data_IF_488827723091
#
_entry.id   IF_488827723091
#
_cell.length_a   1.000
_cell.length_b   1.000
_cell.length_c   1.000
_cell.angle_alpha   90.00
_cell.angle_beta   90.00
_cell.angle_gamma   90.00
#
_symmetry.space_group_name_H-M   'P 1'
#
loop_
_entity.id
_entity.type
_entity.pdbx_description
1 polymer ?
#
# COMPACT_ATOMS: atom_id res chain seq x y z
N UNK A 1 -2.01 5.04 31.57
CA UNK A 1 -1.56 4.59 30.41
C UNK A 1 -2.16 3.52 29.51
N UNK A 2 -3.48 3.91 28.88
CA UNK A 2 -4.12 3.25 28.31
C UNK A 2 -3.54 2.10 26.85
N UNK A 3 -3.10 1.10 27.05
CA UNK A 3 -2.93 -0.05 26.17
C UNK A 3 -3.46 0.62 24.83
N UNK A 4 -2.22 0.88 23.81
CA UNK A 4 -3.09 0.94 22.28
C UNK A 4 -3.92 -0.08 21.63
N UNK A 5 -5.24 0.50 21.19
CA UNK A 5 -5.87 0.04 20.64
C UNK A 5 -5.45 -0.70 18.88
N UNK A 6 -5.27 -1.74 18.47
CA UNK A 6 -5.34 -2.07 17.57
C UNK A 6 -6.57 -2.43 16.39
N UNK A 7 -6.78 -2.01 15.31
CA UNK A 7 -7.65 -2.14 14.46
C UNK A 7 -7.06 -2.83 13.57
N UNK A 8 -7.86 -3.98 13.11
CA UNK A 8 -7.74 -4.30 11.56
C UNK A 8 -8.07 -3.74 10.32
N UNK A 9 -7.48 -2.99 9.29
CA UNK A 9 -8.22 -2.29 8.00
C UNK A 9 -7.87 -3.33 7.18
N UNK A 10 -8.86 -3.07 6.06
CA UNK A 10 -8.05 -3.63 4.33
C UNK A 10 -7.73 -2.70 3.96
N UNK A 11 -6.69 -2.82 2.92
CA UNK A 11 -6.02 -1.77 1.86
C UNK A 11 -5.74 -2.59 1.03
N UNK A 12 -4.54 -1.65 0.08
CA UNK A 12 -4.21 -2.35 -0.82
C UNK A 12 -3.21 -2.38 -1.26
N UNK A 13 -2.11 -3.34 -1.99
CA UNK A 13 -0.30 -3.06 -1.94
C UNK A 13 -0.02 -3.86 -3.09
N UNK A 14 0.93 -3.50 -3.90
CA UNK A 14 1.58 -4.08 -4.89
C UNK A 14 2.36 -4.97 -4.30
N UNK A 15 2.24 -6.24 -5.16
CA UNK A 15 3.43 -7.40 -4.80
C UNK A 15 3.84 -7.86 -6.01
N UNK A 16 4.88 -8.42 -5.80
CA UNK A 16 6.03 -9.08 -6.69
C UNK A 16 5.24 -10.61 -6.81
N UNK A 17 5.31 -10.99 -7.76
CA UNK A 17 4.86 -12.58 -8.17
C UNK A 17 6.36 -13.72 -8.56
N UNK A 18 7.45 -12.80 -8.57
CA UNK A 18 8.31 -13.37 -8.60
C UNK A 18 9.49 -13.26 -8.12
N UNK A 19 9.71 -12.91 -6.95
CA UNK A 19 11.31 -12.90 -6.02
C UNK A 19 11.07 -14.02 -4.75
N UNK A 20 11.50 -13.93 -3.94
CA UNK A 20 11.66 -14.85 -2.89
C UNK A 20 12.03 -13.94 -1.67
N UNK A 21 11.06 -14.30 -0.54
CA UNK A 21 9.71 -15.10 -0.63
C UNK A 21 8.95 -14.38 -1.92
N UNK A 22 8.05 -15.65 -2.34
CA UNK A 22 6.88 -15.46 -3.15
C UNK A 22 5.55 -15.60 -2.30
N UNK A 23 4.92 -14.64 -2.59
CA UNK A 23 4.49 -12.90 -3.22
C UNK A 23 5.47 -12.39 -2.13
N UNK A 24 5.87 -11.22 -2.25
CA UNK A 24 6.52 -10.02 -1.67
C UNK A 24 5.81 -8.69 -1.95
N UNK A 25 5.58 -8.48 -0.73
CA UNK A 25 4.99 -6.66 -0.79
C UNK A 25 5.90 -5.89 -0.59
N UNK A 26 5.28 -4.58 -1.36
CA UNK A 26 6.19 -3.27 -1.63
C UNK A 26 5.88 -2.77 -0.51
N UNK A 27 6.63 -2.28 0.46
CA UNK A 27 6.31 -2.12 1.83
C UNK A 27 5.36 -0.50 1.52
N UNK A 28 6.21 0.77 0.91
CA UNK A 28 5.58 1.74 0.76
C UNK A 28 4.51 1.78 -0.36
N UNK A 29 4.19 0.80 -0.92
CA UNK A 29 2.67 1.04 -1.85
C UNK A 29 1.63 0.76 -1.20
N UNK A 30 1.35 0.96 0.20
CA UNK A 30 0.16 0.29 1.26
C UNK A 30 -0.65 1.40 0.70
N UNK A 31 -1.85 1.64 0.07
CA UNK A 31 -3.10 2.22 -0.10
C UNK A 31 -4.44 2.25 0.12
N UNK A 32 -5.49 3.00 0.52
CA UNK A 32 -6.87 3.16 0.54
C UNK A 32 -7.29 2.05 -0.71
N UNK A 33 -6.96 2.67 -2.03
CA UNK A 33 -7.70 2.34 -3.00
C UNK A 33 -6.41 1.34 -3.78
N UNK A 34 -7.01 0.51 -4.82
CA UNK A 34 -6.57 0.15 -5.91
C UNK A 34 -5.91 0.74 -6.81
N UNK A 35 -6.60 1.60 -7.07
CA UNK A 35 -5.92 2.69 -8.19
C UNK A 35 -4.78 3.49 -7.54
N UNK A 36 -4.97 3.76 -6.40
CA UNK A 36 -3.75 4.89 -5.65
C UNK A 36 -2.73 4.23 -5.93
N UNK A 37 -2.60 2.62 -5.65
CA UNK A 37 -1.35 1.55 -5.25
C UNK A 37 -1.17 2.06 -6.85
N UNK A 38 -1.76 1.79 -8.08
CA UNK A 38 -1.53 2.06 -9.69
C UNK A 38 -0.76 2.92 -9.84
N UNK A 39 -1.57 4.28 -9.30
CA UNK A 39 -1.22 5.79 -9.73
C UNK A 39 0.18 5.62 -8.54
N UNK A 40 0.79 5.26 -7.64
CA UNK A 40 1.96 5.05 -7.06
C UNK A 40 2.73 4.26 -7.98
N UNK A 41 2.57 3.06 -7.75
CA UNK A 41 3.68 2.46 -8.90
C UNK A 41 3.79 2.54 -10.79
N UNK A 42 2.93 3.57 -11.10
CA UNK A 42 2.74 3.93 -12.19
C UNK A 42 3.96 5.17 -12.52
N UNK A 43 4.01 5.70 -11.43
CA UNK A 43 4.49 7.19 -11.24
C UNK A 43 6.21 6.65 -10.94
N UNK A 44 6.55 5.43 -10.26
CA UNK A 44 8.28 4.58 -9.99
C UNK A 44 8.11 4.67 -11.45
N UNK A 45 7.51 3.32 -11.49
CA UNK A 45 8.01 3.02 -12.86
C UNK A 45 8.21 3.64 -14.18
N UNK A 46 7.72 4.74 -14.27
CA UNK A 46 7.58 5.76 -15.21
C UNK A 46 9.04 6.23 -16.45
N UNK A 47 9.43 5.91 -16.86
CA UNK A 47 10.41 6.54 -17.34
C UNK A 47 9.99 8.12 -17.96
N UNK A 48 11.26 8.64 -18.18
CA UNK A 48 10.90 10.07 -19.44
C UNK A 48 9.93 10.27 -20.11
N UNK A 49 9.50 11.12 -19.44
CA UNK A 49 8.21 11.22 -21.03
C UNK A 49 7.05 9.84 -21.28
N UNK A 50 6.94 9.20 -20.11
CA UNK A 50 6.05 8.30 -20.33
C UNK A 50 4.54 9.15 -19.00
N UNK A 51 3.18 8.43 -19.11
CA UNK A 51 2.62 8.59 -18.33
C UNK A 51 2.72 6.95 -17.04
N UNK A 52 2.09 7.74 -15.98
CA UNK A 52 2.23 6.55 -15.05
C UNK A 52 1.11 5.37 -15.52
N UNK A 53 0.32 5.79 -16.33
CA UNK A 53 -0.33 4.23 -16.71
C UNK A 53 0.38 3.44 -17.64
N UNK A 54 1.96 4.22 -18.68
CA UNK A 54 2.82 3.54 -19.25
C UNK A 54 3.64 2.70 -18.27
N UNK A 55 4.62 3.73 -16.97
CA UNK A 55 5.11 2.62 -16.08
C UNK A 55 4.11 1.24 -15.43
N UNK A 56 3.06 1.49 -15.04
CA UNK A 56 2.11 0.49 -14.53
C UNK A 56 2.13 -0.70 -15.15
N UNK A 57 2.14 -0.40 -16.75
CA UNK A 57 1.69 -1.05 -17.79
C UNK A 57 2.84 -2.30 -17.30
N UNK A 58 4.22 -1.33 -17.73
CA UNK A 58 5.88 -2.07 -17.15
C UNK A 58 6.01 -2.89 -15.99
N UNK A 59 5.35 -2.30 -15.05
CA UNK A 59 5.35 -2.84 -13.27
C UNK A 59 4.44 -4.17 -13.92
N UNK A 60 3.49 -4.33 -14.36
CA UNK A 60 2.75 -5.25 -14.40
C UNK A 60 2.98 -6.37 -15.26
N UNK A 61 4.05 -6.26 -16.40
CA UNK A 61 4.26 -7.18 -17.36
C UNK A 61 6.10 -7.82 -16.79
N UNK A 62 6.61 -7.24 -15.87
CA UNK A 62 7.09 -7.53 -14.82
C UNK A 62 7.15 -8.53 -13.49
N UNK A 63 5.69 -8.67 -13.59
CA UNK A 63 5.41 -9.84 -12.68
C UNK A 63 4.64 -9.21 -11.00
N UNK A 64 4.33 -7.73 -11.26
CA UNK A 64 3.68 -6.90 -10.24
C UNK A 64 2.29 -6.91 -10.37
N UNK A 65 1.74 -7.73 -8.98
CA UNK A 65 0.06 -7.24 -9.20
C UNK A 65 -0.55 -6.64 -7.65
N UNK A 66 -1.63 -6.12 -7.96
CA UNK A 66 -2.25 -5.31 -6.73
C UNK A 66 -3.05 -6.73 -6.28
N UNK A 67 -2.70 -6.83 -4.67
CA UNK A 67 -3.37 -7.42 -3.83
C UNK A 67 -3.90 -6.73 -2.40
N UNK A 68 -5.14 -7.56 -2.25
CA UNK A 68 -5.65 -6.74 -0.74
C UNK A 68 -5.00 -7.05 0.10
N UNK A 69 -4.90 -6.73 1.33
CA UNK A 69 -3.81 -6.55 2.40
C UNK A 69 -4.54 -6.34 3.73
N UNK A 70 -4.65 -6.91 4.57
CA UNK A 70 -4.90 -6.73 5.94
C UNK A 70 -3.67 -5.96 7.05
N UNK A 71 -4.08 -4.51 6.74
CA UNK A 71 -3.14 -3.89 8.04
C UNK A 71 -3.64 -3.64 9.39
N UNK A 72 -2.61 -3.68 10.21
CA UNK A 72 -3.03 -3.81 11.80
C UNK A 72 -2.33 -1.99 12.08
N UNK A 73 -3.38 -1.12 12.59
CA UNK A 73 -2.84 0.26 13.00
C UNK A 73 -3.17 0.49 14.39
N UNK A 74 -2.57 1.06 14.83
CA UNK A 74 -2.92 1.98 16.25
C UNK A 74 -3.87 3.36 16.32
N UNK A 75 -5.05 3.11 16.74
CA UNK A 75 -6.40 3.92 16.78
C UNK A 75 -5.75 5.10 18.09
N UNK A 76 -5.35 6.20 18.08
CA UNK A 76 -4.94 6.76 19.18
C UNK A 76 -5.88 6.59 20.40
N UNK A 77 -5.99 6.70 21.32
CA UNK A 77 -7.32 6.52 22.48
C UNK A 77 -7.91 7.11 22.25
N UNK A 78 -9.20 7.08 22.60
CA UNK A 78 -9.83 8.44 22.65
C UNK A 78 -9.93 8.07 23.99
N UNK A 79 -9.50 9.49 25.26
CA UNK A 79 -9.26 9.54 26.41
C UNK A 79 -8.45 10.63 26.75
N UNK A 80 -8.64 11.62 26.02
CA UNK A 80 -7.96 13.21 26.59
C UNK A 80 -9.00 13.92 26.39
N UNK A 81 -10.50 13.96 27.03
CA UNK A 81 -11.16 15.30 27.54
C UNK A 81 -10.38 15.81 28.22
N UNK A 82 -10.24 16.87 27.75
CA UNK A 82 -9.70 18.44 28.33
C UNK A 82 -10.47 18.89 28.48
N UNK A 83 -11.46 18.43 30.15
CA UNK A 83 -12.05 19.63 30.84
C UNK A 83 -11.02 20.50 31.16
N UNK A 84 -11.93 21.79 30.49
CA UNK A 84 -11.59 22.98 31.03
C UNK A 84 -12.30 23.72 30.89
#
# INVERSE_FOLDING_TARGET
>A
MGDPIYRDELAWAAAWSNGSPHPFIITNSVRYTRSAVIEYLGAHWARQDETERQGWKRAYRQGCRIVRVRVRIQHATEGASHDR
#
